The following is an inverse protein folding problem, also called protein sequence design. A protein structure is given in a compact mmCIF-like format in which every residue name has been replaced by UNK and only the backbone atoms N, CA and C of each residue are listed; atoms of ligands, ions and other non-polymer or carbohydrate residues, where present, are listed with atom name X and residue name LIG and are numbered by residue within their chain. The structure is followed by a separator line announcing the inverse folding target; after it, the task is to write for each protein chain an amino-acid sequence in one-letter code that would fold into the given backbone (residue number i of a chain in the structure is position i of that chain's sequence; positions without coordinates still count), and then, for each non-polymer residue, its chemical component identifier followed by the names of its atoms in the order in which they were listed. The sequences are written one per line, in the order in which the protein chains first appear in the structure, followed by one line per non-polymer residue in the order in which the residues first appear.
data_IF_272080535045
#
_entry.id   IF_272080535045
#
_cell.length_a   1.000
_cell.length_b   1.000
_cell.length_c   1.000
_cell.angle_alpha   90.00
_cell.angle_beta   90.00
_cell.angle_gamma   90.00
#
_symmetry.space_group_name_H-M   'P 1'
#
loop_
_entity.id
_entity.type
_entity.pdbx_description
1 polymer ?
#
# COMPACT_ATOMS: atom_id res chain seq x y z
N UNK A 1 5.77 22.18 -2.28
CA UNK A 1 4.19 22.09 -2.56
C UNK A 1 3.85 20.82 -1.59
N UNK A 2 2.60 20.56 -1.26
CA UNK A 2 2.41 19.02 -0.28
C UNK A 2 1.88 18.02 -1.30
N UNK A 3 2.46 17.01 -1.24
CA UNK A 3 1.77 15.72 -2.57
C UNK A 3 1.81 14.15 -1.03
N UNK A 4 0.18 13.99 -0.97
CA UNK A 4 -0.03 12.64 -0.46
C UNK A 4 0.25 11.78 -1.76
N UNK A 5 0.93 10.59 -1.95
CA UNK A 5 0.50 9.32 -3.02
C UNK A 5 0.39 8.66 -2.45
N UNK A 6 -1.06 7.70 -3.05
CA UNK A 6 -1.25 6.67 -2.70
C UNK A 6 -0.83 5.61 -3.37
N UNK A 7 -0.32 4.68 -3.16
CA UNK A 7 0.38 3.39 -4.02
C UNK A 7 0.70 2.17 -3.45
N UNK A 8 0.13 1.01 -3.90
CA UNK A 8 0.19 -0.29 -3.70
C UNK A 8 1.26 -0.94 -3.46
N UNK A 9 2.41 -0.67 -3.79
CA UNK A 9 3.56 -1.00 -3.35
C UNK A 9 4.72 0.13 -3.34
N UNK A 10 5.42 -0.08 -2.63
CA UNK A 10 6.65 1.17 -2.49
C UNK A 10 7.74 -0.01 -1.81
N UNK A 11 9.43 0.49 -1.82
CA UNK A 11 10.24 -0.16 -1.25
C UNK A 11 10.28 -0.36 0.49
N UNK A 12 10.50 -1.20 0.79
CA UNK A 12 11.24 -2.55 -0.02
C UNK A 12 10.52 -3.23 -0.64
N UNK A 13 9.40 -3.22 -0.73
CA UNK A 13 8.24 -4.13 -0.91
C UNK A 13 7.61 -3.90 -2.33
N UNK A 14 8.60 -4.50 -3.33
CA UNK A 14 7.95 -4.02 -5.01
C UNK A 14 7.75 -5.51 -5.44
N UNK A 15 6.15 -5.36 -6.26
CA UNK A 15 6.10 -6.17 -6.49
C UNK A 15 6.26 -6.32 -8.16
N UNK A 16 6.00 -5.46 -9.19
CA UNK A 16 6.07 -4.81 -10.31
C UNK A 16 6.90 -3.04 -10.81
N UNK A 17 6.04 -2.93 -12.08
CA UNK A 17 7.25 -1.64 -12.40
C UNK A 17 6.79 -0.62 -11.48
N UNK A 18 5.19 -0.98 -10.70
CA UNK A 18 4.42 0.36 -10.42
C UNK A 18 5.41 1.35 -9.09
N UNK A 19 5.53 0.40 -7.99
CA UNK A 19 6.28 0.36 -7.36
C UNK A 19 7.84 1.03 -7.81
N UNK A 20 8.43 0.64 -8.75
CA UNK A 20 9.89 1.16 -9.30
C UNK A 20 9.49 2.80 -9.42
N UNK A 21 8.20 2.94 -10.66
CA UNK A 21 7.88 4.08 -10.78
C UNK A 21 7.35 5.16 -9.90
N UNK A 22 6.92 5.07 -8.97
CA UNK A 22 6.47 5.44 -7.36
C UNK A 22 7.56 5.88 -7.07
N UNK A 23 8.72 5.28 -6.41
CA UNK A 23 10.05 5.34 -5.82
C UNK A 23 11.01 6.65 -6.38
N UNK A 24 10.67 6.41 -8.25
CA UNK A 24 11.44 7.25 -8.76
C UNK A 24 10.70 8.73 -8.88
N UNK A 25 9.27 8.45 -9.04
CA UNK A 25 9.33 9.95 -9.01
C UNK A 25 8.99 10.84 -7.71
N UNK A 26 8.68 10.41 -6.91
CA UNK A 26 8.13 10.86 -5.41
C UNK A 26 9.70 11.31 -5.33
N UNK A 27 10.69 10.82 -5.16
CA UNK A 27 11.98 11.38 -5.30
C UNK A 27 12.36 12.43 -6.00
N UNK A 28 11.64 12.81 -7.25
CA UNK A 28 11.87 13.77 -8.09
C UNK A 28 11.24 15.05 -7.30
N UNK A 29 9.86 15.06 -6.38
CA UNK A 29 9.21 15.64 -6.24
C UNK A 29 10.07 16.07 -4.74
N UNK A 30 10.70 15.27 -4.13
CA UNK A 30 11.17 15.90 -2.86
C UNK A 30 12.57 16.80 -3.22
N UNK A 31 13.26 16.08 -4.26
CA UNK A 31 14.41 17.04 -4.95
C UNK A 31 13.63 18.41 -6.20
N UNK A 32 12.37 18.43 -5.99
CA UNK A 32 11.94 19.64 -6.37
C UNK A 32 11.08 21.03 -5.42
N UNK A 33 11.27 20.42 -4.36
CA UNK A 33 11.56 21.45 -2.63
C UNK A 33 9.92 20.81 -2.36
N UNK A 34 9.36 19.80 -3.33
CA UNK A 34 7.60 19.03 -2.83
C UNK A 34 7.97 18.34 -0.99
N UNK A 35 7.08 18.65 -0.22
CA UNK A 35 6.82 17.92 0.48
C UNK A 35 5.81 16.55 0.68
N UNK A 36 6.61 15.33 0.47
CA UNK A 36 6.44 14.25 0.09
C UNK A 36 5.67 13.28 0.78
N UNK A 37 4.42 13.00 1.10
CA UNK A 37 4.05 11.89 2.12
C UNK A 37 3.11 10.25 1.46
N UNK A 38 4.27 9.20 1.47
CA UNK A 38 3.86 8.01 0.76
C UNK A 38 2.53 7.16 1.85
N UNK A 39 1.90 7.04 1.00
CA UNK A 39 0.67 5.99 2.01
C UNK A 39 1.13 4.55 1.25
N UNK A 40 1.21 3.25 1.49
CA UNK A 40 1.33 1.95 0.80
C UNK A 40 1.17 1.05 1.83
N UNK A 41 1.08 -0.22 1.21
CA UNK A 41 0.69 -1.43 2.00
C UNK A 41 2.12 -1.55 2.88
N UNK A 42 2.10 -2.24 3.83
CA UNK A 42 2.64 -3.30 4.79
C UNK A 42 2.73 -4.54 4.14
N UNK A 43 4.33 -5.30 4.21
CA UNK A 43 4.46 -6.37 3.80
C UNK A 43 3.89 -7.46 4.45
N UNK A 44 3.21 -8.68 4.17
CA UNK A 44 2.56 -9.82 4.10
C UNK A 44 2.70 -10.24 5.72
N UNK A 45 3.39 -9.77 6.65
CA UNK A 45 4.00 -10.02 8.23
C UNK A 45 3.64 -9.07 8.86
N UNK A 46 3.11 -7.49 8.45
CA UNK A 46 3.50 -6.69 8.95
C UNK A 46 4.37 -6.37 9.88
N UNK A 47 6.06 -6.65 9.31
CA UNK A 47 6.93 -6.26 9.59
C UNK A 47 7.71 -5.15 9.38
N UNK A 48 7.20 -4.54 8.79
CA UNK A 48 8.28 -2.90 8.34
C UNK A 48 7.47 -1.77 9.22
N UNK A 49 7.74 -1.33 9.22
CA UNK A 49 7.60 0.24 10.23
C UNK A 49 6.33 0.77 9.75
N UNK A 50 5.47 1.11 10.31
CA UNK A 50 4.64 1.57 10.03
C UNK A 50 4.62 3.21 9.77
N UNK A 51 5.15 3.47 10.08
CA UNK A 51 6.23 5.00 9.79
C UNK A 51 7.53 4.92 9.60
N UNK A 52 8.02 5.64 8.54
CA UNK A 52 9.14 6.23 8.19
C UNK A 52 9.74 7.37 7.53
N UNK A 53 10.74 8.10 7.85
CA UNK A 53 11.16 8.45 6.56
C UNK A 53 12.62 8.11 5.74
N UNK A 54 12.19 8.44 4.59
CA UNK A 54 13.35 7.61 3.68
C UNK A 54 13.44 8.85 2.20
N UNK A 55 14.36 9.06 2.22
CA UNK A 55 15.16 9.77 1.13
C UNK A 55 14.47 10.80 1.14
N UNK A 56 13.98 11.69 2.19
CA UNK A 56 13.33 13.13 2.35
C UNK A 56 11.84 12.59 2.01
N UNK A 57 11.37 11.22 2.19
CA UNK A 57 9.97 11.23 1.53
C UNK A 57 9.57 10.49 3.42
N UNK A 58 8.31 10.88 3.72
CA UNK A 58 7.50 10.63 4.60
C UNK A 58 6.56 9.30 4.21
N UNK A 59 6.91 8.22 5.28
CA UNK A 59 6.11 7.06 4.52
C UNK A 59 5.19 6.54 5.51
N UNK A 60 3.77 6.00 5.30
CA UNK A 60 3.46 5.28 6.33
C UNK A 60 2.42 3.40 5.62
N UNK A 61 3.13 2.73 6.54
CA UNK A 61 2.48 1.29 6.12
C UNK A 61 1.59 0.89 7.14
N UNK A 62 0.54 1.64 7.10
CA UNK A 62 -0.59 1.08 8.13
C UNK A 62 -0.60 -1.08 7.99
N UNK A 63 -0.76 -1.08 9.31
CA UNK A 63 -0.84 -2.73 9.65
C UNK A 63 -2.40 -3.13 9.22
N UNK A 64 -2.18 -4.31 8.39
CA UNK A 64 -3.29 -4.71 8.21
C UNK A 64 -4.25 -5.43 9.22
N UNK A 65 -5.80 -5.63 9.00
CA UNK A 65 -6.85 -5.74 9.50
C UNK A 65 -7.95 -7.23 8.93
N UNK A 66 -7.11 -8.36 8.89
CA UNK A 66 -7.50 -9.40 8.67
C UNK A 66 -9.25 -9.71 8.44
N UNK A 67 -10.00 -9.17 7.65
CA UNK A 67 -11.59 -8.85 7.23
C UNK A 67 -12.26 -10.35 6.83
N UNK A 68 -11.09 -11.54 6.38
CA UNK A 68 -12.13 -12.31 5.22
C UNK A 68 -13.14 -13.25 6.18
N UNK A 69 -12.89 -13.24 7.35
CA UNK A 69 -14.12 -14.04 8.29
C UNK A 69 -15.25 -13.22 7.65
N UNK A 70 -15.58 -11.68 7.40
CA UNK A 70 -16.58 -10.42 7.74
C UNK A 70 -17.12 -10.30 5.55
N UNK A 71 -16.06 -10.73 5.09
CA UNK A 71 -15.88 -10.36 4.09
C UNK A 71 -17.63 -11.74 3.33
N UNK A 72 -17.43 -13.10 3.28
CA UNK A 72 -18.11 -13.58 2.42
C UNK A 72 -20.10 -13.33 2.77
N UNK A 73 -20.15 -12.74 3.93
CA UNK A 73 -21.76 -11.90 3.89
C UNK A 73 -22.06 -10.95 2.74
N UNK A 74 -20.90 -10.11 2.80
CA UNK A 74 -21.06 -8.74 2.22
C UNK A 74 -20.80 -8.57 0.58
N UNK A 75 -20.04 -9.67 0.02
CA UNK A 75 -19.44 -9.77 -1.06
C UNK A 75 -19.98 -10.43 -1.86
N UNK A 76 -20.01 -10.08 -3.53
CA UNK A 76 -20.72 -10.86 -4.93
C UNK A 76 -20.46 -12.49 -4.12
N UNK A 77 -21.05 -13.58 -4.71
CA UNK A 77 -21.18 -14.49 -5.09
C UNK A 77 -19.75 -15.39 -6.24
N UNK A 78 -19.45 -14.68 -7.28
CA UNK A 78 -18.42 -14.39 -7.48
C UNK A 78 -17.23 -13.88 -7.48
N UNK A 79 -16.80 -13.65 -6.51
CA UNK A 79 -15.75 -12.82 -5.46
C UNK A 79 -15.04 -14.06 -4.44
N UNK A 80 -16.87 -14.18 -3.78
CA UNK A 80 -16.69 -15.73 -2.91
C UNK A 80 -15.96 -16.85 -3.58
N UNK A 81 -16.16 -17.09 -4.74
CA UNK A 81 -15.59 -18.45 -5.79
C UNK A 81 -14.34 -17.71 -5.70
N UNK A 82 -13.57 -17.16 -5.69
CA UNK A 82 -11.64 -16.52 -5.92
C UNK A 82 -10.78 -17.42 -4.86
N UNK A 83 -11.55 -18.08 -4.16
CA UNK A 83 -10.80 -18.82 -2.88
C UNK A 83 -9.48 -18.20 -2.51
N UNK A 84 -8.16 -18.06 -2.45
CA UNK A 84 -6.74 -17.54 -1.92
C UNK A 84 -7.14 -15.79 -2.47
N UNK A 85 -7.60 -15.71 -3.47
CA UNK A 85 -7.59 -14.34 -4.20
C UNK A 85 -8.76 -13.33 -2.77
N UNK A 86 -9.55 -13.85 -2.20
CA UNK A 86 -10.55 -13.29 -0.91
C UNK A 86 -9.19 -12.71 -0.38
N UNK A 87 -8.90 -12.96 0.03
CA UNK A 87 -7.54 -12.88 1.39
C UNK A 87 -6.66 -11.50 0.56
N UNK A 88 -6.38 -11.61 -0.75
CA UNK A 88 -5.97 -10.46 -1.53
C UNK A 88 -6.41 -9.36 -1.23
N UNK A 89 -8.21 -9.59 -1.94
CA UNK A 89 -9.45 -8.67 -1.93
C UNK A 89 -9.25 -7.66 -0.93
N UNK A 90 -9.16 -8.29 0.63
CA UNK A 90 -9.74 -8.05 1.82
C UNK A 90 -8.29 -7.04 2.06
N UNK A 91 -7.38 -7.21 2.00
CA UNK A 91 -6.20 -6.42 1.96
C UNK A 91 -6.14 -5.45 1.19
N UNK A 92 -6.81 -5.56 -0.16
CA UNK A 92 -6.61 -4.22 -1.00
C UNK A 92 -7.91 -3.06 -0.25
N UNK A 93 -8.96 -3.70 -0.01
CA UNK A 93 -10.20 -3.14 0.54
C UNK A 93 -9.88 -2.33 1.89
N UNK A 94 -9.32 -3.31 2.67
CA UNK A 94 -8.53 -2.57 3.87
C UNK A 94 -8.01 -1.05 4.05
N UNK A 95 -7.08 -1.51 2.98
CA UNK A 95 -5.85 -0.49 2.81
C UNK A 95 -6.78 1.11 2.26
N UNK A 96 -7.52 1.17 1.41
CA UNK A 96 -8.19 2.27 0.62
C UNK A 96 -9.70 2.57 1.42
#
# INVERSE_FOLDING_TARGET
MKVAVLVYEYPPKIVGGLGTYAAEITRKFVLMDDDVTVFTMNDDEGSLPTREIWRGIEIHRPLHIDVSDSLPDVIAEDIRKWGRGINLFGKLLVYN
#
